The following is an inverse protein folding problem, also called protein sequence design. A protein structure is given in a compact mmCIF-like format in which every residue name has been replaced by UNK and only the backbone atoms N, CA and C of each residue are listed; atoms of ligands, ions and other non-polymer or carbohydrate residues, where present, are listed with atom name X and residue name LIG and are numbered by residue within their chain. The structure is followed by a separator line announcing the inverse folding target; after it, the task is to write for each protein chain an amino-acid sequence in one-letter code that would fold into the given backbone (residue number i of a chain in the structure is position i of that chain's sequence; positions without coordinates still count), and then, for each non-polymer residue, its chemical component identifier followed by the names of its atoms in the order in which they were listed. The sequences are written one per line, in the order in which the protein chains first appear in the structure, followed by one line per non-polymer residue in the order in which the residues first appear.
data_IF_242738475756
#
_entry.id   IF_242738475756
#
_cell.length_a   1.000
_cell.length_b   1.000
_cell.length_c   1.000
_cell.angle_alpha   90.00
_cell.angle_beta   90.00
_cell.angle_gamma   90.00
#
_symmetry.space_group_name_H-M   'P 1'
#
loop_
_entity.id
_entity.type
_entity.pdbx_description
1 polymer ?
#
# COMPACT_ATOMS: atom_id res chain seq x y z
N UNK A 1 6.12 -11.99 -11.16
CA UNK A 1 7.76 -12.83 -11.14
C UNK A 1 8.31 -11.95 -12.07
N UNK A 2 8.82 -10.51 -11.58
CA UNK A 2 9.34 -10.18 -12.68
C UNK A 2 10.77 -9.19 -12.02
N UNK A 3 12.06 -9.98 -12.52
CA UNK A 3 13.61 -9.99 -12.07
C UNK A 3 13.88 -8.10 -12.41
N UNK A 4 14.60 -7.63 -11.15
CA UNK A 4 14.96 -6.00 -11.43
C UNK A 4 15.84 -6.11 -11.94
N UNK A 5 16.35 -4.99 -13.31
CA UNK A 5 16.99 -5.08 -14.10
C UNK A 5 18.10 -4.55 -13.71
N UNK A 6 19.38 -5.30 -14.63
CA UNK A 6 20.10 -5.79 -14.32
C UNK A 6 21.17 -3.95 -14.13
N UNK A 7 20.59 -2.95 -14.56
CA UNK A 7 20.85 -1.28 -14.74
C UNK A 7 20.93 -1.00 -12.71
N UNK A 8 19.99 -1.58 -12.56
CA UNK A 8 19.31 -1.09 -10.80
C UNK A 8 20.61 -1.59 -9.72
N UNK A 9 21.25 -2.60 -10.35
CA UNK A 9 21.95 -3.64 -9.14
C UNK A 9 23.63 -2.83 -9.80
N UNK A 10 23.73 -2.30 -10.90
CA UNK A 10 25.31 -1.72 -11.04
C UNK A 10 25.26 -0.43 -10.59
N UNK A 11 24.02 0.32 -10.35
CA UNK A 11 24.11 1.71 -9.17
C UNK A 11 24.74 1.35 -7.92
N UNK A 12 23.97 0.35 -7.49
CA UNK A 12 24.40 0.11 -5.88
C UNK A 12 25.50 -1.06 -5.63
N UNK A 13 26.17 -1.33 -6.48
CA UNK A 13 27.76 -1.63 -6.58
C UNK A 13 28.44 -0.43 -6.62
N UNK A 14 28.35 0.16 -7.32
CA UNK A 14 29.50 1.42 -7.42
C UNK A 14 29.16 2.43 -6.26
N UNK A 15 28.33 2.60 -5.42
CA UNK A 15 27.72 3.29 -4.07
C UNK A 15 28.48 2.62 -2.95
N UNK A 16 28.74 1.28 -2.98
CA UNK A 16 29.10 0.32 -1.89
C UNK A 16 30.75 0.77 -1.83
N UNK A 17 31.19 0.27 -3.55
CA UNK A 17 32.61 0.56 -3.29
C UNK A 17 33.50 2.21 -3.19
N UNK A 18 32.79 2.85 -3.45
CA UNK A 18 33.47 4.99 -2.89
C UNK A 18 33.39 4.81 -1.52
N UNK A 19 32.63 3.83 -0.39
CA UNK A 19 32.92 4.00 0.72
C UNK A 19 33.73 3.15 1.71
N UNK A 20 34.51 2.29 0.85
CA UNK A 20 35.60 1.37 1.40
C UNK A 20 36.74 2.32 1.43
N UNK A 21 37.15 3.03 -0.44
CA UNK A 21 38.16 4.04 -0.56
C UNK A 21 39.04 4.93 0.74
N UNK A 22 37.37 5.50 0.93
CA UNK A 22 37.96 6.92 1.65
C UNK A 22 38.74 6.92 3.19
N UNK A 23 38.70 5.41 3.59
CA UNK A 23 39.20 5.05 4.82
C UNK A 23 40.79 4.96 4.92
N UNK A 24 41.44 5.28 3.86
CA UNK A 24 42.63 4.35 3.06
C UNK A 24 43.50 5.25 3.35
N UNK A 25 43.92 6.90 3.86
CA UNK A 25 44.56 7.63 3.41
C UNK A 25 45.11 8.43 4.88
N UNK A 26 46.21 8.10 5.21
CA UNK A 26 46.91 8.65 6.69
C UNK A 26 46.77 7.78 7.99
N UNK A 27 47.68 6.99 7.54
CA UNK A 27 48.80 6.92 8.54
C UNK A 27 49.75 5.64 8.34
N UNK A 28 51.00 5.84 8.68
CA UNK A 28 52.63 4.98 8.46
C UNK A 28 52.51 3.42 9.21
N UNK A 29 53.32 2.65 8.66
CA UNK A 29 52.75 1.33 9.18
C UNK A 29 53.43 0.73 10.75
N UNK A 30 52.91 0.42 11.46
CA UNK A 30 53.84 -0.49 12.45
C UNK A 30 52.58 -1.35 13.08
N UNK A 31 53.02 -2.94 12.45
CA UNK A 31 52.66 -3.91 13.80
C UNK A 31 51.05 -4.36 13.99
N UNK A 32 50.71 -5.50 13.27
CA UNK A 32 49.65 -6.38 14.38
C UNK A 32 48.38 -5.59 14.75
N UNK A 33 47.74 -6.40 14.82
CA UNK A 33 46.37 -6.37 15.34
C UNK A 33 45.01 -6.78 14.87
N UNK A 34 44.46 -7.96 15.26
CA UNK A 34 43.12 -8.70 15.50
C UNK A 34 42.41 -8.84 14.29
N UNK A 35 41.89 -9.77 13.90
CA UNK A 35 40.86 -10.33 13.10
C UNK A 35 39.93 -10.20 13.90
N UNK A 36 39.12 -9.61 14.67
CA UNK A 36 37.76 -9.51 15.38
C UNK A 36 37.28 -8.34 15.38
N UNK A 37 37.29 -6.94 14.27
CA UNK A 37 36.46 -6.15 14.13
C UNK A 37 35.79 -5.98 13.34
N UNK A 38 36.21 -6.49 12.31
CA UNK A 38 35.75 -6.83 10.48
C UNK A 38 34.41 -7.42 10.58
N UNK A 39 34.07 -8.26 11.09
CA UNK A 39 32.65 -9.02 11.11
C UNK A 39 31.80 -8.20 11.97
N UNK A 40 32.28 -7.57 13.04
CA UNK A 40 30.71 -7.03 13.88
C UNK A 40 30.53 -5.95 13.30
N UNK A 41 31.43 -4.44 12.47
CA UNK A 41 30.71 -3.59 11.42
C UNK A 41 29.68 -4.43 10.74
N UNK A 42 29.66 -5.58 10.26
CA UNK A 42 28.85 -5.95 8.69
C UNK A 42 27.38 -6.17 9.68
N UNK A 43 27.32 -6.86 10.66
CA UNK A 43 26.06 -7.65 11.29
C UNK A 43 25.76 -6.02 11.60
N UNK A 44 25.88 -5.14 12.12
CA UNK A 44 25.28 -3.54 12.36
C UNK A 44 24.62 -2.80 11.30
N UNK A 45 25.24 -2.63 10.58
CA UNK A 45 24.62 -2.22 9.06
C UNK A 45 23.29 -2.94 8.53
N UNK A 46 23.46 -4.24 8.75
CA UNK A 46 22.71 -5.56 8.42
C UNK A 46 21.40 -4.47 9.05
N UNK A 47 21.56 -4.99 10.49
CA UNK A 47 20.19 -4.72 11.35
C UNK A 47 19.70 -3.19 11.22
N UNK A 48 20.43 -2.53 10.69
CA UNK A 48 20.12 -1.28 10.80
C UNK A 48 19.06 -1.04 9.28
N UNK A 49 19.53 -1.87 8.22
CA UNK A 49 18.56 -1.71 6.73
C UNK A 49 17.66 -2.36 7.12
N UNK A 50 17.87 -3.49 7.51
CA UNK A 50 16.25 -4.43 8.19
C UNK A 50 15.08 -3.32 8.74
N UNK A 51 15.29 -2.52 9.78
CA UNK A 51 14.91 -1.54 10.74
C UNK A 51 13.97 -0.70 9.81
N UNK A 52 14.86 -0.63 8.38
CA UNK A 52 14.08 0.72 7.53
C UNK A 52 13.11 0.04 6.67
N UNK A 53 12.92 -1.68 6.89
CA UNK A 53 11.96 -1.78 6.05
C UNK A 53 10.32 -1.67 7.22
N UNK A 54 10.00 -0.94 7.35
CA UNK A 54 9.06 -0.76 7.81
C UNK A 54 7.78 -1.47 7.38
N UNK A 55 7.26 -2.41 8.49
CA UNK A 55 6.40 -3.13 7.56
C UNK A 55 4.93 -2.21 7.66
N UNK A 56 4.85 -2.31 6.28
CA UNK A 56 3.14 -1.83 5.79
C UNK A 56 2.63 -2.99 5.73
N UNK A 57 1.92 -2.42 6.78
CA UNK A 57 0.43 -3.35 7.47
C UNK A 57 -0.67 -2.18 6.47
N UNK A 58 -0.12 -2.29 4.85
CA UNK A 58 -1.29 -1.51 4.47
C UNK A 58 -2.38 -2.11 4.14
N UNK A 59 -3.50 -1.67 4.70
CA UNK A 59 -4.79 -1.72 4.46
C UNK A 59 -4.98 -2.94 4.07
N UNK A 60 -5.31 -4.18 4.47
CA UNK A 60 -6.57 -4.83 4.02
C UNK A 60 -7.85 -4.40 4.60
N UNK A 61 -8.24 -3.39 5.28
CA UNK A 61 -9.90 -2.68 5.80
C UNK A 61 -10.06 -1.99 4.15
N UNK A 62 -11.32 -1.71 4.15
CA UNK A 62 -11.68 -0.64 3.03
C UNK A 62 -11.36 0.57 3.86
N UNK A 63 -10.83 1.50 2.72
CA UNK A 63 -10.72 2.96 2.90
C UNK A 63 -11.95 3.76 2.04
N UNK A 64 -12.07 4.90 2.53
CA UNK A 64 -13.00 5.88 2.17
C UNK A 64 -12.12 6.89 0.74
N UNK A 65 -12.72 6.87 -0.29
CA UNK A 65 -11.91 7.37 -1.61
C UNK A 65 -12.75 8.21 -1.82
N UNK A 66 -14.11 8.44 -1.51
CA UNK A 66 -14.71 9.41 -2.04
C UNK A 66 -16.42 9.54 -1.16
N UNK A 67 -16.97 10.26 -1.57
CA UNK A 67 -18.51 11.15 -0.98
C UNK A 67 -19.16 11.65 -2.54
N UNK A 68 -20.19 10.51 -2.82
CA UNK A 68 -21.20 11.09 -3.82
C UNK A 68 -22.44 10.93 -3.60
N UNK A 69 -23.34 12.47 -3.56
CA UNK A 69 -25.09 11.92 -3.20
C UNK A 69 -24.65 10.95 -1.82
N UNK A 70 -24.05 11.34 -0.54
CA UNK A 70 -24.30 10.95 0.45
C UNK A 70 -23.93 9.38 0.43
N UNK A 71 -23.54 8.57 -0.74
CA UNK A 71 -22.64 7.40 -0.78
C UNK A 71 -21.27 7.72 -0.15
N UNK A 72 -20.67 6.42 0.42
CA UNK A 72 -19.44 6.19 0.74
C UNK A 72 -18.63 5.34 -0.35
N UNK A 73 -17.73 5.83 -0.98
CA UNK A 73 -17.36 4.93 -2.11
C UNK A 73 -16.16 4.50 -1.28
N UNK A 74 -15.80 2.82 -1.07
CA UNK A 74 -14.63 2.46 -0.40
C UNK A 74 -13.95 1.59 -1.41
N UNK A 75 -12.76 1.31 -1.27
CA UNK A 75 -11.62 0.82 -1.78
C UNK A 75 -10.57 -0.05 -0.87
N UNK A 76 -10.50 -1.00 -1.21
CA UNK A 76 -9.58 -1.85 -0.47
C UNK A 76 -8.65 -2.46 -1.59
N UNK A 77 -7.02 -2.76 -1.54
CA UNK A 77 -6.48 -4.00 -1.85
C UNK A 77 -6.52 -5.05 -1.42
N UNK A 78 -6.88 -6.03 -2.31
CA UNK A 78 -7.02 -8.08 -2.01
C UNK A 78 -5.83 -8.22 -1.58
N UNK A 79 -5.47 -9.54 -1.30
CA UNK A 79 -4.46 -10.76 -1.52
C UNK A 79 -3.44 -10.39 -2.90
N UNK A 80 -4.90 -10.60 -3.98
CA UNK A 80 -3.97 -10.42 -5.30
C UNK A 80 -3.51 -9.90 -5.80
N UNK A 81 -3.88 -8.49 -4.92
CA UNK A 81 -3.32 -7.19 -5.61
C UNK A 81 -4.45 -6.47 -6.56
N UNK A 82 -5.47 -6.61 -6.43
CA UNK A 82 -6.73 -6.53 -6.89
C UNK A 82 -7.20 -5.40 -6.17
N UNK A 83 -7.90 -4.08 -6.72
CA UNK A 83 -8.83 -3.27 -6.40
C UNK A 83 -9.96 -3.43 -5.62
N UNK A 84 -10.63 -3.80 -5.08
CA UNK A 84 -11.91 -3.94 -4.48
C UNK A 84 -12.69 -3.14 -4.21
N UNK A 85 -13.54 -2.33 -5.01
CA UNK A 85 -14.58 -1.12 -4.61
C UNK A 85 -15.54 -1.44 -4.06
N UNK A 86 -16.52 -0.89 -2.91
CA UNK A 86 -17.78 -1.21 -2.74
C UNK A 86 -18.40 0.71 -2.38
N UNK A 87 -19.71 0.75 -2.23
CA UNK A 87 -20.56 1.68 -2.58
C UNK A 87 -21.62 1.16 -1.24
N UNK A 88 -21.64 2.31 -0.20
CA UNK A 88 -22.85 2.33 0.70
C UNK A 88 -23.37 3.53 1.26
N UNK A 89 -24.43 3.67 1.59
CA UNK A 89 -25.29 4.78 2.50
C UNK A 89 -24.95 4.28 3.72
N UNK A 90 -24.18 5.99 4.47
CA UNK A 90 -23.95 5.65 6.11
C UNK A 90 -24.99 5.84 6.71
N UNK A 91 -25.68 4.52 7.68
CA UNK A 91 -26.89 5.00 8.05
C UNK A 91 -27.34 3.26 8.20
N UNK A 92 -28.53 2.89 8.98
CA UNK A 92 -29.26 1.80 9.49
C UNK A 92 -28.29 0.17 9.99
N UNK A 93 -26.57 1.12 10.75
CA UNK A 93 -25.87 0.05 10.89
C UNK A 93 -24.59 0.16 11.04
N UNK A 94 -23.61 -0.19 12.06
CA UNK A 94 -21.71 0.08 12.07
C UNK A 94 -21.38 -0.68 10.93
N UNK A 95 -22.46 -2.41 10.46
CA UNK A 95 -21.63 -2.78 9.72
C UNK A 95 -21.76 -2.62 8.35
N UNK A 96 -21.33 -3.11 7.34
CA UNK A 96 -21.32 -2.76 5.89
C UNK A 96 -22.58 -3.42 5.30
N UNK A 97 -23.32 -4.70 5.60
CA UNK A 97 -23.90 -5.18 5.45
C UNK A 97 -25.59 -4.99 5.97
N UNK A 98 -25.15 -4.23 7.01
CA UNK A 98 -26.51 -4.06 7.67
C UNK A 98 -26.89 -2.11 6.97
N UNK A 99 -25.94 -1.54 5.95
CA UNK A 99 -26.16 -0.48 5.13
C UNK A 99 -26.96 -0.88 3.81
N UNK A 100 -28.19 -0.06 3.36
CA UNK A 100 -28.10 0.42 1.77
C UNK A 100 -27.04 0.47 1.01
N UNK A 101 -26.77 -0.71 0.32
CA UNK A 101 -25.54 -0.75 -0.51
C UNK A 101 -26.25 -1.61 -2.40
N UNK A 102 -24.81 -1.20 -2.74
CA UNK A 102 -24.85 -1.87 -4.22
C UNK A 102 -23.99 -3.12 -3.93
N UNK A 103 -24.37 -4.24 -4.38
CA UNK A 103 -23.89 -5.45 -4.98
C UNK A 103 -22.85 -5.71 -6.05
N UNK A 104 -22.04 -6.74 -6.14
CA UNK A 104 -21.08 -6.72 -6.93
C UNK A 104 -21.65 -6.71 -8.44
N UNK A 105 -22.98 -6.63 -8.67
CA UNK A 105 -23.68 -6.51 -10.30
C UNK A 105 -23.91 -5.07 -10.12
N UNK A 106 -23.64 -4.69 -9.04
CA UNK A 106 -24.44 -3.00 -8.74
C UNK A 106 -26.04 -3.11 -8.59
N UNK A 107 -26.57 -4.01 -8.29
CA UNK A 107 -27.81 -4.26 -8.16
C UNK A 107 -28.21 -3.53 -6.66
N UNK A 108 -29.12 -2.54 -6.47
CA UNK A 108 -29.47 -2.36 -5.24
C UNK A 108 -29.85 -3.00 -3.99
N UNK A 109 -29.08 -3.26 -2.62
CA UNK A 109 -29.92 -3.46 -1.70
C UNK A 109 -29.91 -3.05 -0.45
N UNK A 110 -31.31 -2.83 -0.53
CA UNK A 110 -32.03 -2.23 1.09
C UNK A 110 -32.61 -3.06 2.01
N UNK A 111 -31.35 -3.09 3.12
CA UNK A 111 -31.93 -4.14 4.34
C UNK A 111 -33.53 -3.49 4.71
N UNK A 112 -34.27 -4.48 5.46
CA UNK A 112 -35.46 -4.12 6.09
C UNK A 112 -35.48 -3.19 7.16
N UNK A 113 -36.37 -2.27 7.13
CA UNK A 113 -36.67 -1.17 7.69
C UNK A 113 -35.89 0.04 7.46
N UNK A 114 -34.93 0.25 6.21
CA UNK A 114 -34.26 1.40 5.78
C UNK A 114 -35.31 1.92 4.47
N UNK A 115 -34.93 2.73 4.11
CA UNK A 115 -35.84 4.26 3.20
C UNK A 115 -34.98 3.48 1.74
N UNK A 116 -35.65 2.97 1.13
CA UNK A 116 -35.08 3.04 -0.76
C UNK A 116 -34.56 4.39 -1.05
N UNK A 117 -33.57 4.71 -0.97
CA UNK A 117 -32.90 5.82 -1.90
C UNK A 117 -33.58 6.34 -2.76
N UNK A 118 -33.33 7.66 -3.94
CA UNK A 118 -33.71 8.14 -4.92
C UNK A 118 -33.05 7.07 -5.90
N UNK A 119 -33.70 7.26 -7.21
CA UNK A 119 -32.83 6.61 -8.58
C UNK A 119 -31.67 7.26 -8.80
N UNK A 120 -31.78 9.39 -8.43
CA UNK A 120 -30.31 9.46 -9.63
C UNK A 120 -29.34 9.63 -8.67
N UNK A 121 -29.50 9.53 -7.18
CA UNK A 121 -28.73 9.04 -6.13
C UNK A 121 -27.87 7.45 -6.34
N UNK A 122 -28.43 6.62 -6.43
CA UNK A 122 -28.21 5.61 -7.07
C UNK A 122 -27.54 5.25 -8.19
N UNK A 123 -27.90 5.90 -9.09
CA UNK A 123 -27.38 6.28 -10.33
C UNK A 123 -25.84 6.90 -10.44
N UNK A 124 -25.54 8.14 -9.61
CA UNK A 124 -24.66 8.44 -9.23
C UNK A 124 -23.43 7.54 -8.62
N UNK A 125 -24.11 6.70 -7.58
CA UNK A 125 -23.26 5.82 -6.97
C UNK A 125 -22.34 4.51 -7.83
N UNK A 126 -23.93 3.98 -8.78
CA UNK A 126 -23.03 3.14 -9.48
C UNK A 126 -22.02 4.13 -10.43
N UNK A 127 -22.26 4.92 -11.02
CA UNK A 127 -21.38 6.11 -11.61
C UNK A 127 -19.66 5.98 -11.33
N UNK A 128 -19.77 6.23 -9.80
CA UNK A 128 -18.82 6.38 -8.92
C UNK A 128 -18.46 5.27 -8.61
N UNK A 129 -18.59 3.89 -8.58
CA UNK A 129 -18.18 2.35 -8.53
C UNK A 129 -17.59 2.06 -9.90
N UNK A 130 -18.35 2.28 -11.08
CA UNK A 130 -17.42 2.02 -12.00
C UNK A 130 -16.52 2.40 -12.14
N UNK A 131 -16.30 3.74 -12.15
CA UNK A 131 -15.01 4.61 -12.38
C UNK A 131 -14.15 4.21 -11.44
N UNK A 132 -14.47 4.10 -9.91
CA UNK A 132 -13.57 3.42 -9.04
C UNK A 132 -12.51 2.09 -9.34
N UNK A 133 -13.60 0.99 -10.10
CA UNK A 133 -13.33 -0.23 -10.68
C UNK A 133 -12.13 -0.37 -11.92
N UNK A 134 -12.53 1.01 -12.91
CA UNK A 134 -11.51 1.50 -14.22
C UNK A 134 -10.43 2.36 -13.63
N UNK A 135 -10.17 2.66 -12.05
CA UNK A 135 -8.87 3.04 -11.65
C UNK A 135 -8.82 4.17 -12.62
N UNK A 136 -10.07 4.90 -13.12
CA UNK A 136 -9.60 6.41 -13.94
C UNK A 136 -9.67 7.56 -13.38
N UNK A 137 -10.25 7.71 -12.15
CA UNK A 137 -10.52 9.04 -11.04
C UNK A 137 -9.35 8.68 -10.19
N UNK A 138 -9.12 8.00 -9.59
CA UNK A 138 -8.80 7.56 -8.17
C UNK A 138 -7.40 6.68 -8.86
N UNK A 139 -6.26 7.38 -8.49
CA UNK A 139 -5.01 6.62 -8.39
C UNK A 139 -3.98 6.89 -7.69
#
# INVERSE_FOLDING_TARGET
MDSPSLESMASVMTGIKLCCDVAHVVFHPFTHVNVDASVFCCMKCLLLLVSLMGTSALAQNFQTIDRVDGWLIERKVDREQNHVCRASLPGGGSWFSARVRLDLNDALVVPKGLTTPNTASVDSARKALHLCRSSLLYF
#
